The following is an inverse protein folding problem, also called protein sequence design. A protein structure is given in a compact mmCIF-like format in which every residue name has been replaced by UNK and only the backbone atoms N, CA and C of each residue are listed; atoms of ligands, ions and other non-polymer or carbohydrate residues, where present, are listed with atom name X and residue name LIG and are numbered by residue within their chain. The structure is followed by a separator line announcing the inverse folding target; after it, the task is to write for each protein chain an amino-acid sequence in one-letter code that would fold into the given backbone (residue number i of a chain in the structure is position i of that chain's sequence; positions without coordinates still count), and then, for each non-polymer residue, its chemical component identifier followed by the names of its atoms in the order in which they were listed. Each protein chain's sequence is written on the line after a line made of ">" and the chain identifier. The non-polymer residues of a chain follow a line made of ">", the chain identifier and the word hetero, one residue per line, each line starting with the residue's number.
data_IF_110657413629
#
_entry.id   IF_110657413629
#
_cell.length_a   1.000
_cell.length_b   1.000
_cell.length_c   1.000
_cell.angle_alpha   90.00
_cell.angle_beta   90.00
_cell.angle_gamma   90.00
#
_symmetry.space_group_name_H-M   'P 1'
#
loop_
_entity.id
_entity.type
_entity.pdbx_description
1 polymer ?
#
# COMPACT_ATOMS: atom_id res chain seq x y z
N UNK A 1 19.88 35.74 -8.33
CA UNK A 1 18.79 36.59 -8.58
C UNK A 1 17.65 35.75 -7.97
N UNK A 2 17.28 35.79 -6.19
CA UNK A 2 16.49 35.33 -5.78
C UNK A 2 14.95 36.31 -5.75
N UNK A 3 14.29 36.19 -6.68
CA UNK A 3 13.12 36.93 -6.10
C UNK A 3 11.80 35.99 -5.10
N UNK A 4 11.98 36.29 -3.98
CA UNK A 4 10.68 36.05 -2.70
C UNK A 4 9.38 36.70 -3.35
N UNK A 5 8.82 35.93 -4.07
CA UNK A 5 6.95 35.94 -4.26
C UNK A 5 7.09 35.93 -2.94
N UNK A 6 6.51 37.31 -2.11
CA UNK A 6 5.32 37.62 -0.87
C UNK A 6 4.08 36.90 -1.27
N UNK A 7 3.54 36.02 -0.92
CA UNK A 7 2.64 35.54 -0.98
C UNK A 7 1.35 36.28 0.09
N UNK A 8 -0.10 36.53 -0.04
CA UNK A 8 -0.16 37.45 1.12
C UNK A 8 -0.85 35.94 2.28
N UNK A 9 -0.95 36.94 3.66
CA UNK A 9 -1.07 36.18 4.72
C UNK A 9 -2.08 34.59 4.59
N UNK A 10 -3.15 34.67 4.12
CA UNK A 10 -4.40 33.54 4.19
C UNK A 10 -3.23 32.36 3.50
N UNK A 11 -2.81 32.70 2.33
CA UNK A 11 -2.10 31.51 1.59
C UNK A 11 -0.88 31.01 2.59
N UNK A 12 -0.39 31.03 3.72
CA UNK A 12 0.71 30.63 4.27
C UNK A 12 0.44 29.75 5.25
N UNK A 13 -1.32 30.12 5.61
CA UNK A 13 -1.68 28.72 6.73
C UNK A 13 -2.72 27.59 5.84
N UNK A 14 -2.72 27.95 4.71
CA UNK A 14 -3.79 26.50 4.08
C UNK A 14 -1.86 25.70 3.03
N UNK A 15 -0.64 26.58 3.20
CA UNK A 15 0.43 25.64 2.35
C UNK A 15 1.21 25.39 3.46
N UNK A 16 1.27 25.67 5.05
CA UNK A 16 1.87 25.08 5.80
C UNK A 16 0.81 23.90 6.41
N UNK A 17 -0.65 23.96 6.36
CA UNK A 17 -1.59 22.97 6.50
C UNK A 17 -0.65 21.84 5.47
N UNK A 18 -0.92 22.05 4.03
CA UNK A 18 -0.80 20.86 3.29
C UNK A 18 0.98 19.99 3.26
N UNK A 19 1.70 20.87 3.95
CA UNK A 19 3.16 20.15 4.13
C UNK A 19 3.39 19.69 5.61
N UNK A 20 2.36 20.32 6.49
CA UNK A 20 2.36 19.47 7.45
C UNK A 20 1.76 18.04 7.60
N UNK A 21 1.26 18.16 6.72
CA UNK A 21 -0.38 16.56 6.58
C UNK A 21 0.57 15.74 5.58
N UNK A 22 1.62 15.91 5.03
CA UNK A 22 2.26 15.05 4.29
C UNK A 22 3.66 14.56 5.41
N UNK A 23 4.17 15.35 5.89
CA UNK A 23 5.11 15.23 6.83
C UNK A 23 4.41 14.77 7.76
N UNK A 24 3.10 14.58 8.64
CA UNK A 24 2.91 14.16 9.73
C UNK A 24 2.53 12.30 9.47
N UNK A 25 2.51 11.93 8.00
CA UNK A 25 2.00 10.59 7.63
C UNK A 25 3.41 9.85 8.12
N UNK A 26 2.60 9.19 9.05
CA UNK A 26 3.65 7.42 9.66
C UNK A 26 3.17 6.77 9.22
N UNK A 27 4.11 5.43 8.55
CA UNK A 27 3.13 3.81 8.42
C UNK A 27 3.09 3.23 9.41
N UNK A 28 1.98 3.02 9.62
CA UNK A 28 1.37 2.17 11.08
C UNK A 28 1.58 0.75 10.69
N UNK A 29 2.29 0.27 11.70
CA UNK A 29 2.77 -1.18 11.98
C UNK A 29 1.17 -2.34 11.19
N UNK A 30 0.73 -2.87 10.75
CA UNK A 30 0.08 -3.62 10.41
C UNK A 30 -0.72 -4.17 11.94
N UNK A 31 0.39 -4.72 12.61
CA UNK A 31 -0.24 -5.25 14.24
C UNK A 31 -0.59 -4.22 15.20
N UNK A 32 -0.54 -2.94 14.87
CA UNK A 32 -1.38 -2.06 15.24
C UNK A 32 -2.71 -1.44 14.23
N UNK A 33 -2.75 -2.29 13.44
CA UNK A 33 -3.94 -2.04 12.30
C UNK A 33 -5.61 -3.03 13.40
N UNK A 34 -6.80 -1.97 13.53
CA UNK A 34 -7.57 -3.11 13.70
C UNK A 34 -9.22 -2.50 13.55
N UNK A 35 -10.17 -2.95 13.40
CA UNK A 35 -11.61 -2.63 13.21
C UNK A 35 -11.57 -1.41 14.00
N UNK A 36 -12.65 -0.61 13.10
CA UNK A 36 -13.16 -0.55 12.09
C UNK A 36 -12.06 -0.04 10.69
N UNK A 37 -12.31 -1.23 9.76
CA UNK A 37 -10.90 -0.70 8.85
C UNK A 37 -12.52 0.45 7.63
N UNK A 38 -11.92 1.16 6.98
CA UNK A 38 -12.72 2.11 5.45
C UNK A 38 -13.80 1.33 5.44
N UNK A 39 -15.03 2.00 5.69
CA UNK A 39 -16.04 1.55 4.42
C UNK A 39 -16.45 1.59 2.99
N UNK A 40 -17.61 1.70 2.91
CA UNK A 40 -16.86 1.29 1.11
C UNK A 40 -16.92 3.22 0.44
N UNK A 41 -17.53 3.45 0.93
CA UNK A 41 -17.65 4.92 0.69
C UNK A 41 -16.01 5.80 0.90
N UNK A 42 -15.29 5.19 1.80
CA UNK A 42 -14.06 5.65 2.22
C UNK A 42 -12.93 5.28 1.40
N UNK A 43 -13.12 3.51 1.34
CA UNK A 43 -12.41 3.13 0.37
C UNK A 43 -12.35 3.74 -1.29
N UNK A 44 -13.19 3.57 -1.55
CA UNK A 44 -13.58 4.81 -2.73
C UNK A 44 -12.78 5.85 -3.43
N UNK A 45 -13.23 6.55 -2.00
CA UNK A 45 -12.17 7.79 -2.03
C UNK A 45 -10.78 7.45 -1.75
N UNK A 46 -10.32 6.45 -1.13
CA UNK A 46 -8.76 6.51 -0.69
C UNK A 46 -8.15 5.49 -2.22
N UNK A 47 -9.47 5.41 -3.30
CA UNK A 47 -8.89 4.32 -4.40
C UNK A 47 -8.89 5.27 -5.48
N UNK A 48 -10.41 6.15 -5.65
CA UNK A 48 -9.89 7.43 -6.18
C UNK A 48 -8.96 8.77 -6.38
N UNK A 49 -8.68 8.94 -4.95
CA UNK A 49 -7.39 9.67 -4.46
C UNK A 49 -6.00 9.02 -5.23
N UNK A 50 -5.80 7.68 -4.95
CA UNK A 50 -4.68 6.62 -5.73
C UNK A 50 -4.45 7.14 -6.84
N UNK A 51 -5.30 6.52 -7.65
CA UNK A 51 -5.41 6.78 -9.27
C UNK A 51 -4.75 8.19 -9.89
N UNK A 52 -4.46 9.54 -8.71
CA UNK A 52 -4.05 10.66 -9.14
C UNK A 52 -2.84 11.01 -9.01
N UNK A 53 -2.00 9.80 -10.29
CA UNK A 53 -0.83 9.70 -9.87
C UNK A 53 -0.46 10.12 -10.95
N UNK A 54 0.80 10.07 -11.45
CA UNK A 54 1.58 10.45 -12.89
C UNK A 54 1.37 9.13 -13.64
N UNK A 55 0.83 9.00 -15.08
CA UNK A 55 1.33 7.76 -15.51
C UNK A 55 0.96 8.13 -17.18
N UNK A 56 2.33 8.03 -17.18
CA UNK A 56 2.92 8.20 -19.24
C UNK A 56 2.10 7.35 -20.15
N UNK A 57 1.38 8.18 -20.92
CA UNK A 57 0.35 7.53 -21.99
C UNK A 57 -0.82 7.39 -21.11
N UNK A 58 -0.88 7.23 -20.66
CA UNK A 58 -2.55 7.05 -19.53
C UNK A 58 -2.92 5.73 -19.83
N UNK A 59 -2.20 5.04 -19.43
CA UNK A 59 -2.14 3.63 -20.19
C UNK A 59 -2.64 2.78 -18.68
N UNK A 60 -2.82 3.00 -17.30
CA UNK A 60 -3.18 2.56 -16.44
C UNK A 60 -2.52 1.42 -15.88
N UNK A 61 -1.76 1.18 -16.24
CA UNK A 61 -1.09 -0.38 -16.04
C UNK A 61 -1.22 -0.64 -14.29
N UNK A 62 -1.75 -0.60 -13.75
CA UNK A 62 -2.47 -1.44 -12.69
C UNK A 62 -3.84 -1.70 -11.84
N UNK A 63 -3.98 -2.74 -11.32
CA UNK A 63 -5.24 -2.73 -10.62
C UNK A 63 -5.58 -3.25 -9.31
N UNK A 64 -6.52 -3.34 -8.83
CA UNK A 64 -6.52 -3.55 -7.18
C UNK A 64 -7.56 -4.87 -7.05
N UNK A 65 -6.76 -5.68 -6.16
CA UNK A 65 -7.35 -6.85 -5.48
C UNK A 65 -7.65 -6.66 -3.79
N UNK A 66 -9.05 -6.10 -3.71
CA UNK A 66 -9.39 -6.47 -2.43
C UNK A 66 -9.52 -7.46 -1.25
N UNK A 67 -8.66 -7.51 -0.17
CA UNK A 67 -9.03 -8.50 0.92
C UNK A 67 -9.51 -8.30 2.11
N UNK A 68 -10.51 -8.83 2.58
CA UNK A 68 -11.71 -8.89 3.70
C UNK A 68 -11.98 -9.93 4.08
N UNK A 69 -12.19 -10.16 5.50
CA UNK A 69 -13.13 -10.94 6.29
C UNK A 69 -12.18 -12.23 5.86
N UNK A 70 -12.85 -13.34 5.74
CA UNK A 70 -12.37 -14.98 5.88
C UNK A 70 -10.79 -15.02 4.69
N UNK A 71 -11.27 -14.05 4.18
CA UNK A 71 -9.85 -14.29 2.75
C UNK A 71 -9.03 -13.89 3.38
N UNK A 72 -8.62 -13.21 4.50
CA UNK A 72 -7.37 -12.76 4.77
C UNK A 72 -6.69 -14.13 5.68
N UNK A 73 -7.83 -14.78 6.06
CA UNK A 73 -7.50 -15.80 6.92
C UNK A 73 -6.86 -17.15 6.04
N UNK A 74 -7.46 -17.43 5.10
CA UNK A 74 -7.46 -18.27 4.17
C UNK A 74 -5.68 -18.13 3.25
N UNK A 75 -5.56 -16.71 2.61
CA UNK A 75 -4.60 -16.44 2.50
C UNK A 75 -3.15 -16.09 3.18
N UNK A 76 -3.26 -16.19 4.95
CA UNK A 76 -2.34 -16.25 5.62
C UNK A 76 -2.39 -17.80 5.88
N UNK A 77 -3.13 -18.27 5.83
CA UNK A 77 -2.67 -20.14 5.71
C UNK A 77 -2.15 -20.02 4.60
N UNK A 78 -2.55 -20.31 3.57
CA UNK A 78 -1.46 -20.63 2.28
C UNK A 78 -0.37 -19.93 2.17
N UNK A 79 -0.09 -18.78 2.52
CA UNK A 79 1.40 -18.23 2.88
C UNK A 79 1.99 -19.21 3.36
N UNK A 80 1.41 -19.56 4.73
CA UNK A 80 2.30 -20.08 6.02
C UNK A 80 2.64 -21.37 5.57
N UNK A 81 2.15 -21.90 4.41
CA UNK A 81 2.23 -23.37 3.68
C UNK A 81 3.31 -23.19 2.97
N UNK A 82 3.26 -22.10 2.36
CA UNK A 82 4.47 -21.88 0.80
C UNK A 82 5.70 -21.72 2.12
N UNK A 83 5.46 -20.52 2.51
CA UNK A 83 7.39 -20.50 3.29
C UNK A 83 7.54 -22.17 3.77
N UNK A 84 6.81 -22.26 4.73
CA UNK A 84 7.17 -24.17 5.39
C UNK A 84 7.84 -24.82 3.91
N UNK A 85 7.06 -24.72 2.90
CA UNK A 85 7.14 -25.77 1.67
C UNK A 85 8.62 -25.19 1.32
N UNK A 86 8.87 -23.79 0.94
CA UNK A 86 10.24 -23.02 0.29
C UNK A 86 11.44 -22.94 1.12
N UNK A 87 11.03 -22.73 2.72
CA UNK A 87 12.07 -22.56 3.70
C UNK A 87 11.69 -23.10 4.91
N UNK A 88 12.35 -24.35 4.97
CA UNK A 88 12.14 -25.59 5.63
C UNK A 88 12.80 -25.07 6.81
N UNK A 89 13.95 -24.65 7.11
CA UNK A 89 14.93 -23.90 8.29
C UNK A 89 14.19 -22.71 9.08
N UNK A 90 12.80 -21.83 8.09
CA UNK A 90 12.30 -21.09 8.75
C UNK A 90 12.10 -20.90 10.15
N UNK A 91 12.51 -19.98 10.74
CA UNK A 91 12.79 -19.69 12.76
C UNK A 91 11.07 -19.85 12.81
N UNK A 92 10.87 -20.34 14.02
CA UNK A 92 9.09 -19.79 14.69
C UNK A 92 8.94 -18.62 14.35
N UNK A 93 9.76 -17.28 15.06
CA UNK A 93 9.80 -16.19 14.80
C UNK A 93 8.74 -15.91 13.61
N UNK A 94 10.11 -16.41 12.02
CA UNK A 94 9.80 -16.27 10.54
C UNK A 94 8.00 -16.33 10.60
N UNK A 95 7.72 -18.07 10.80
CA UNK A 95 6.48 -18.60 10.95
C UNK A 95 5.23 -17.70 11.20
N UNK A 96 5.62 -17.61 12.56
CA UNK A 96 4.55 -16.63 13.05
C UNK A 96 3.94 -15.09 12.56
N UNK A 97 5.52 -14.27 12.17
CA UNK A 97 5.06 -13.44 11.17
C UNK A 97 4.40 -13.40 10.11
N UNK A 98 4.85 -14.83 9.32
CA UNK A 98 4.24 -15.19 8.01
C UNK A 98 2.81 -15.18 8.47
N UNK A 99 2.32 -16.39 9.45
CA UNK A 99 0.74 -16.59 9.66
C UNK A 99 0.18 -15.59 9.69
N UNK A 100 0.49 -14.37 10.88
CA UNK A 100 -0.03 -13.72 11.05
C UNK A 100 -0.16 -12.17 10.17
N UNK A 101 0.76 -12.10 9.20
CA UNK A 101 0.75 -11.07 8.02
C UNK A 101 -0.33 -10.50 7.55
N UNK A 102 -1.80 -11.05 7.37
CA UNK A 102 -3.01 -10.75 6.84
C UNK A 102 -4.15 -10.51 8.03
N UNK A 103 -3.77 -11.01 9.06
CA UNK A 103 -4.50 -10.97 10.30
C UNK A 103 -4.96 -9.91 10.65
N UNK A 104 -4.39 -9.08 10.78
CA UNK A 104 -4.46 -7.29 11.79
C UNK A 104 -5.34 -6.78 10.98
N UNK A 105 -4.98 -6.12 10.07
CA UNK A 105 -5.59 -5.01 9.07
C UNK A 105 -7.06 -5.49 8.87
N UNK A 106 -8.15 -5.07 9.25
CA UNK A 106 -9.38 -5.41 8.47
C UNK A 106 -9.39 -5.12 6.83
N UNK A 107 -8.78 -4.14 6.43
CA UNK A 107 -9.06 -4.19 4.94
C UNK A 107 -7.63 -4.22 4.12
N UNK A 108 -7.07 -5.16 3.41
CA UNK A 108 -6.17 -5.34 2.43
C UNK A 108 -6.35 -5.12 0.68
N UNK A 109 -5.55 -3.77 0.70
CA UNK A 109 -5.48 -3.26 -1.09
C UNK A 109 -4.32 -4.24 -1.73
N UNK A 110 -4.33 -5.07 -2.14
CA UNK A 110 -3.26 -5.86 -2.76
C UNK A 110 -3.20 -4.86 -4.29
N UNK A 111 -1.90 -3.86 -4.86
CA UNK A 111 -1.39 -3.04 -6.09
C UNK A 111 -1.03 -4.10 -6.50
N UNK A 112 -1.48 -4.71 -7.95
CA UNK A 112 -1.16 -5.13 -8.99
C UNK A 112 -1.04 -4.43 -10.10
N UNK A 113 0.60 -4.38 -10.86
CA UNK A 113 1.08 -3.85 -11.89
C UNK A 113 0.45 -5.08 -13.13
N UNK A 114 -0.18 -4.06 -14.17
CA UNK A 114 -0.36 -5.08 -15.44
C UNK A 114 0.11 -4.21 -16.18
N UNK A 115 1.45 -4.49 -16.99
CA UNK A 115 2.41 -3.67 -17.68
C UNK A 115 1.67 -3.89 -19.29
N UNK A 116 1.52 -3.08 -19.64
CA UNK A 116 1.19 -3.19 -21.08
C UNK A 116 2.84 -3.17 -21.74
N UNK A 117 3.15 -4.13 -22.05
CA UNK A 117 3.97 -5.04 -22.38
C UNK A 117 4.69 -4.56 -24.31
N UNK A 118 5.23 -4.39 -24.88
CA UNK A 118 6.21 -3.96 -25.87
C UNK A 118 5.59 -2.56 -26.39
N UNK A 119 5.30 -1.70 -25.75
CA UNK A 119 4.77 -0.50 -25.69
C UNK A 119 6.00 0.81 -25.48
N UNK A 120 6.14 1.93 -26.51
CA UNK A 120 7.11 2.70 -26.29
C UNK A 120 7.19 3.29 -24.78
N UNK A 121 6.70 3.53 -24.08
CA UNK A 121 6.44 3.87 -22.08
C UNK A 121 6.96 2.22 -21.72
N UNK A 122 8.41 2.61 -21.20
CA UNK A 122 9.05 1.40 -20.60
C UNK A 122 8.27 0.85 -19.39
N UNK A 123 8.66 -0.50 -19.25
CA UNK A 123 7.84 -1.13 -18.09
C UNK A 123 8.07 -0.33 -16.46
N UNK A 124 9.37 -0.10 -16.60
CA UNK A 124 9.40 0.88 -15.42
C UNK A 124 8.99 1.85 -15.04
N UNK A 125 8.75 2.66 -16.13
CA UNK A 125 8.05 3.90 -15.91
C UNK A 125 6.44 3.21 -15.76
N UNK A 126 5.85 2.38 -16.08
CA UNK A 126 4.24 2.07 -15.73
C UNK A 126 5.04 1.53 -14.17
N UNK A 127 5.81 0.85 -13.63
CA UNK A 127 6.05 0.17 -11.76
C UNK A 127 6.17 1.57 -11.09
N UNK A 128 7.00 2.45 -11.59
CA UNK A 128 7.20 3.93 -10.89
C UNK A 128 5.53 4.59 -10.56
N UNK A 129 5.13 4.48 -11.77
CA UNK A 129 3.10 5.34 -11.80
C UNK A 129 2.93 4.14 -10.62
N UNK A 130 2.80 3.22 -10.78
CA UNK A 130 1.83 2.18 -9.93
C UNK A 130 2.47 2.29 -8.45
N UNK A 131 3.71 2.87 -8.50
CA UNK A 131 4.54 2.85 -6.38
C UNK A 131 3.65 4.12 -6.25
N UNK A 132 3.66 5.69 -7.19
CA UNK A 132 3.01 6.77 -6.72
C UNK A 132 1.63 6.72 -6.29
N UNK A 133 1.13 5.67 -7.14
CA UNK A 133 -0.60 5.52 -6.66
C UNK A 133 -0.21 4.26 -5.56
N UNK A 134 0.70 3.63 -4.87
CA UNK A 134 0.54 3.31 -3.15
C UNK A 134 1.00 4.14 -2.66
N UNK A 135 1.44 5.19 -2.56
CA UNK A 135 2.16 5.93 -1.90
C UNK A 135 0.75 7.44 -1.75
N UNK A 136 -0.10 7.60 -2.83
CA UNK A 136 -1.08 8.15 -3.07
C UNK A 136 -2.06 7.62 -2.00
N UNK A 137 -1.92 6.16 -1.70
CA UNK A 137 -3.29 5.36 -1.14
C UNK A 137 -2.68 5.52 0.31
N UNK A 138 -1.46 5.62 0.43
CA UNK A 138 -1.30 6.04 2.17
C UNK A 138 -1.56 6.92 2.75
N UNK A 139 -1.50 8.16 1.95
CA UNK A 139 -2.15 9.33 1.80
C UNK A 139 -3.15 9.94 2.40
N UNK A 140 -4.07 9.47 1.03
CA UNK A 140 -5.56 9.41 1.20
C UNK A 140 -6.04 8.50 2.72
N UNK A 141 -5.40 7.37 3.18
CA UNK A 141 -5.68 6.88 4.35
C UNK A 141 -5.33 7.28 5.42
N UNK A 142 -4.21 7.92 5.62
CA UNK A 142 -3.68 8.77 6.74
C UNK A 142 -4.93 10.43 6.89
N UNK A 143 -5.23 10.76 5.59
CA UNK A 143 -6.21 11.80 5.72
C UNK A 143 -7.58 12.06 6.36
N UNK A 144 -8.26 10.50 5.81
CA UNK A 144 -9.20 10.14 6.29
C UNK A 144 -9.28 9.64 8.17
N UNK A 145 -7.77 9.48 8.51
CA UNK A 145 -7.89 9.27 10.02
C UNK A 145 -7.56 7.59 10.19
N UNK A 146 -7.33 7.02 8.94
CA UNK A 146 -6.63 5.33 9.13
C UNK A 146 -5.46 5.30 8.97
N UNK A 147 -4.95 4.39 10.03
CA UNK A 147 -3.39 3.73 9.64
C UNK A 147 -3.20 3.22 8.52
N UNK A 148 -2.34 3.09 7.73
CA UNK A 148 -1.82 2.36 7.04
C UNK A 148 -0.20 1.92 6.51
N UNK A 149 -0.33 0.66 6.72
CA UNK A 149 1.14 0.28 5.42
C UNK A 149 1.02 -0.36 4.63
N UNK A 150 2.52 -0.11 3.35
CA UNK A 150 2.81 -0.56 2.07
C UNK A 150 3.55 -1.99 2.62
N UNK A 151 3.33 -3.37 2.29
CA UNK A 151 3.87 -4.35 2.59
C UNK A 151 4.09 -4.92 1.51
N UNK A 152 5.44 -5.80 1.15
CA UNK A 152 5.45 -6.97 0.14
C UNK A 152 6.46 -8.05 0.55
N UNK A 153 7.75 -8.27 0.89
CA UNK A 153 7.89 -9.54 1.13
C UNK A 153 7.68 -10.85 0.16
N UNK A 154 7.93 -11.71 1.14
CA UNK A 154 7.59 -13.24 0.17
C UNK A 154 6.16 -13.68 -0.27
N UNK A 155 5.38 -13.37 0.00
CA UNK A 155 3.80 -12.81 -0.68
C UNK A 155 3.50 -12.56 -1.66
N UNK A 156 4.42 -11.01 -1.87
CA UNK A 156 4.69 -10.52 -3.37
C UNK A 156 5.03 -11.07 -4.41
N UNK A 157 5.68 -11.93 -4.12
CA UNK A 157 6.56 -12.74 -5.07
C UNK A 157 6.28 -14.31 -5.16
N UNK A 158 5.45 -15.14 -4.50
CA UNK A 158 5.25 -16.29 -4.20
C UNK A 158 3.87 -16.77 -5.70
N UNK A 159 4.65 -17.39 -6.54
CA UNK A 159 3.63 -18.11 -7.46
C UNK A 159 1.91 -18.51 -7.48
N UNK A 160 2.11 -19.31 -5.96
CA UNK A 160 0.99 -19.68 -5.30
C UNK A 160 -0.15 -18.96 -4.63
N UNK A 161 0.89 -16.98 -4.02
CA UNK A 161 0.09 -16.43 -3.82
C UNK A 161 -0.75 -15.41 -5.24
N UNK A 162 0.26 -15.07 -5.95
CA UNK A 162 -0.49 -15.03 -7.18
C UNK A 162 -1.78 -15.70 -7.86
N UNK A 163 -1.74 -17.01 -7.98
CA UNK A 163 -2.81 -17.64 -8.24
C UNK A 163 -4.23 -17.62 -7.71
N UNK A 164 -4.07 -17.54 -6.31
CA UNK A 164 -4.96 -17.38 -4.89
C UNK A 164 -5.34 -15.86 -5.59
N UNK A 165 -4.60 -15.17 -5.90
CA UNK A 165 -5.01 -13.51 -6.08
C UNK A 165 -6.00 -13.54 -7.29
N UNK A 166 -5.34 -14.55 -8.62
CA UNK A 166 -6.26 -14.50 -9.55
C UNK A 166 -5.13 -13.52 -10.62
N UNK A 167 -3.73 -13.38 -10.21
CA UNK A 167 -3.35 -12.89 -10.98
C UNK A 167 -2.74 -13.46 -12.70
N UNK A 168 -2.63 -12.79 -13.44
CA UNK A 168 -2.16 -13.13 -14.65
C UNK A 168 -0.55 -13.24 -15.24
N UNK A 169 -0.25 -14.02 -16.14
CA UNK A 169 1.49 -14.30 -15.72
C UNK A 169 2.30 -13.26 -16.01
N UNK A 170 2.00 -11.86 -16.49
CA UNK A 170 2.62 -10.69 -16.45
C UNK A 170 2.30 -9.59 -15.64
N UNK A 171 1.34 -9.67 -14.80
CA UNK A 171 1.17 -9.33 -13.60
C UNK A 171 1.95 -9.48 -12.71
N UNK A 172 2.36 -8.31 -11.93
CA UNK A 172 2.87 -8.47 -10.80
C UNK A 172 2.58 -7.52 -9.33
N UNK A 173 2.43 -8.32 -7.91
CA UNK A 173 2.29 -7.59 -7.13
C UNK A 173 3.41 -6.32 -6.71
N UNK A 174 2.99 -5.07 -6.48
CA UNK A 174 3.22 -4.06 -6.17
C UNK A 174 3.61 -4.11 -4.19
N UNK A 175 2.49 -3.98 -4.31
CA UNK A 175 2.43 -4.30 -2.20
C UNK A 175 1.14 -4.23 -2.35
N UNK A 176 0.83 -4.75 -0.75
CA UNK A 176 -0.64 -5.33 0.02
C UNK A 176 -0.55 -3.53 1.10
N UNK A 177 -1.11 -3.34 0.91
CA UNK A 177 -1.93 -1.87 1.47
C UNK A 177 -2.39 -2.11 2.19
N UNK A 178 -2.01 -2.63 3.63
CA UNK A 178 -2.93 -2.76 4.95
C UNK A 178 -3.72 -1.29 5.47
N UNK A 179 -4.90 -1.56 5.75
CA UNK A 179 -5.70 -0.90 6.48
C UNK A 179 -6.44 -0.73 7.06
N UNK A 180 -6.19 0.51 8.13
CA UNK A 180 -7.81 0.07 9.64
C UNK A 180 -7.40 0.95 10.21
N UNK A 181 -8.15 1.17 11.76
CA UNK A 181 -7.83 2.07 12.38
C UNK A 181 -6.87 1.92 13.55
N UNK A 182 -5.86 2.80 13.78
CA UNK A 182 -4.82 2.68 14.79
C UNK A 182 -4.87 2.49 15.81
N UNK A 183 -4.16 1.46 16.55
CA UNK A 183 -4.47 0.68 18.20
C UNK A 183 -3.24 1.21 19.08
N UNK A 184 -2.67 2.94 18.59
CA UNK A 184 -1.53 3.22 19.50
C UNK A 184 -0.52 4.34 18.31
N UNK A 185 -0.36 4.83 18.57
CA UNK A 185 0.83 5.34 18.14
C UNK A 185 1.78 5.02 17.20
N UNK A 186 2.10 5.47 15.85
CA UNK A 186 3.22 4.46 15.41
C UNK A 186 4.56 4.92 15.43
N UNK A 187 5.86 4.30 15.61
CA UNK A 187 6.94 4.51 16.09
C UNK A 187 7.47 5.78 15.33
N UNK A 188 8.35 6.10 15.86
CA UNK A 188 9.21 7.50 15.45
C UNK A 188 10.03 6.92 14.47
N UNK A 189 10.80 7.58 12.92
CA UNK A 189 11.06 7.24 12.23
C UNK A 189 12.38 8.52 11.91
N UNK A 190 13.51 7.93 12.33
CA UNK A 190 14.63 8.88 11.70
C UNK A 190 14.43 8.75 10.11
N UNK A 191 14.42 10.41 9.36
CA UNK A 191 14.31 10.48 8.62
C UNK A 191 15.53 11.52 8.06
N UNK A 192 16.20 11.14 6.55
CA UNK A 192 17.52 11.54 6.08
C UNK A 192 16.62 13.23 6.40
N UNK A 193 18.33 13.84 6.68
CA UNK A 193 18.25 15.39 6.76
C UNK A 193 18.71 15.81 5.30
#
# INVERSE_FOLDING_TARGET
>A
IHKIIQNPPNDKLAVMTTTLTLNARISSPSKHLAEPGPNSGQLREILEAAVHCPDHGRLRPWRFVLIRGEQRRKLGELLLQRVLAELPEASEVRLEKERTRFSFAPCIVTVVLNPVKNHKVPEIEQALSGGALCMNMLHAAHQLGFGAQWLTGFAAYDPAIHQALGLGANEQILGFIHLGSKTGEPPERERPD
#
